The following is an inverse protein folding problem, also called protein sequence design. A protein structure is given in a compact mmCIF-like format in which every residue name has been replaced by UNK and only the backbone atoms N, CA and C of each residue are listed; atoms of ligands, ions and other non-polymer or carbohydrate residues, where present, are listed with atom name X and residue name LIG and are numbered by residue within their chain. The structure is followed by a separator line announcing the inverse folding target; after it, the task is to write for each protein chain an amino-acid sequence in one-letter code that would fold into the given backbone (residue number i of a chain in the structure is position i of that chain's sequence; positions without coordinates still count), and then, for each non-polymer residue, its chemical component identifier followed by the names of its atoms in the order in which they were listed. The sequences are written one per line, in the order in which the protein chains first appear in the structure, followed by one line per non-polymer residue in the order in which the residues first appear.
data_IF_380877970741
#
_entry.id   IF_380877970741
#
_cell.length_a   1.000
_cell.length_b   1.000
_cell.length_c   1.000
_cell.angle_alpha   90.00
_cell.angle_beta   90.00
_cell.angle_gamma   90.00
#
_symmetry.space_group_name_H-M   'P 1'
#
loop_
_entity.id
_entity.type
_entity.pdbx_description
1 polymer ?
#
# COMPACT_ATOMS: atom_id res chain seq x y z
N UNK A 1 6.63 -15.70 7.74
CA UNK A 1 6.19 -14.13 7.27
C UNK A 1 7.21 -13.71 6.37
N UNK A 2 7.40 -13.44 5.02
CA UNK A 2 7.85 -12.78 4.05
C UNK A 2 8.42 -11.36 4.19
N UNK A 3 9.41 -11.09 3.96
CA UNK A 3 9.49 -9.74 4.61
C UNK A 3 11.57 -9.55 3.45
N UNK A 4 11.20 -8.90 2.26
CA UNK A 4 12.43 -8.89 1.25
C UNK A 4 13.40 -8.25 1.53
N UNK A 5 14.37 -8.03 1.37
CA UNK A 5 15.57 -7.35 2.24
C UNK A 5 16.00 -6.14 1.17
N UNK A 6 15.40 -6.85 0.58
CA UNK A 6 15.57 -5.31 -0.82
C UNK A 6 14.61 -4.25 -1.00
N UNK A 7 13.63 -4.17 -0.31
CA UNK A 7 12.64 -3.36 -0.22
C UNK A 7 13.25 -1.95 1.01
N UNK A 8 12.62 -0.96 1.31
CA UNK A 8 12.24 -0.20 2.38
C UNK A 8 10.91 -0.38 3.06
N UNK A 9 11.13 -0.16 4.45
CA UNK A 9 9.82 -0.30 5.39
C UNK A 9 9.63 0.84 6.04
N UNK A 10 8.07 1.05 6.73
CA UNK A 10 8.35 1.86 7.90
C UNK A 10 7.60 1.41 8.87
N UNK A 11 7.74 2.11 9.65
CA UNK A 11 7.34 1.77 11.53
C UNK A 11 5.70 1.53 11.34
N UNK A 12 5.24 1.92 10.29
CA UNK A 12 3.55 1.63 10.25
C UNK A 12 3.59 0.46 9.27
N UNK A 13 4.79 -0.02 8.49
CA UNK A 13 4.36 -1.64 8.13
C UNK A 13 3.79 -1.58 6.83
N UNK A 14 4.38 -0.23 6.00
CA UNK A 14 4.41 -0.15 4.24
C UNK A 14 6.08 -0.37 4.23
N UNK A 15 5.65 -0.41 2.72
CA UNK A 15 6.47 -0.92 1.78
C UNK A 15 7.17 -0.14 1.15
N UNK A 16 8.53 -0.07 0.59
CA UNK A 16 8.39 1.26 -0.39
C UNK A 16 9.66 0.38 -1.66
N UNK A 17 9.28 0.39 -2.56
CA UNK A 17 10.53 -0.36 -4.00
C UNK A 17 10.85 0.66 -4.95
N UNK A 18 12.13 0.95 -5.21
CA UNK A 18 12.44 2.60 -5.73
C UNK A 18 12.63 1.80 -7.10
N UNK A 19 11.85 2.45 -8.51
CA UNK A 19 12.37 2.00 -9.63
C UNK A 19 12.44 2.58 -10.76
N UNK A 20 13.68 3.51 -11.06
CA UNK A 20 14.26 4.42 -11.50
C UNK A 20 13.79 5.62 -10.75
N UNK A 21 12.96 6.32 -11.57
CA UNK A 21 12.10 7.74 -11.19
C UNK A 21 10.80 7.99 -9.95
N UNK A 22 11.05 6.29 -9.98
CA UNK A 22 9.33 6.26 -9.38
C UNK A 22 9.25 5.27 -8.69
N UNK A 23 8.75 5.07 -7.50
CA UNK A 23 8.37 4.46 -6.26
C UNK A 23 7.19 3.36 -5.91
N UNK A 24 7.07 2.29 -5.95
CA UNK A 24 6.00 1.18 -5.74
C UNK A 24 5.74 0.97 -3.66
N UNK A 25 4.17 1.55 -3.78
CA UNK A 25 4.35 1.62 -2.49
C UNK A 25 2.79 0.43 -1.66
N UNK A 26 3.46 -0.28 -0.73
CA UNK A 26 2.01 -1.38 -0.22
C UNK A 26 2.24 -1.26 0.90
N UNK A 27 1.25 -2.06 1.02
CA UNK A 27 1.68 -2.96 3.05
C UNK A 27 2.13 -4.53 2.90
N UNK A 28 3.26 -4.22 4.19
CA UNK A 28 4.01 -5.58 4.09
C UNK A 28 3.33 -6.92 4.57
N UNK A 29 3.50 -7.94 4.35
CA UNK A 29 2.68 -9.11 4.71
C UNK A 29 2.16 -9.13 6.08
N UNK A 30 3.50 -8.55 7.24
CA UNK A 30 2.62 -8.14 8.70
C UNK A 30 1.33 -7.60 8.92
N UNK A 31 1.60 -6.61 7.64
CA UNK A 31 0.45 -5.74 8.12
C UNK A 31 -0.97 -6.47 7.49
N UNK A 32 -0.61 -7.06 6.60
CA UNK A 32 -1.59 -7.82 6.07
C UNK A 32 -2.49 -8.92 7.28
N UNK A 33 -1.32 -9.48 7.37
CA UNK A 33 -1.76 -10.54 8.30
C UNK A 33 -2.34 -10.51 9.62
N UNK A 34 -2.12 -8.85 9.95
CA UNK A 34 -2.69 -8.46 10.83
C UNK A 34 -4.63 -7.84 10.94
N UNK A 35 -4.35 -7.46 9.88
CA UNK A 35 -5.74 -6.83 9.37
C UNK A 35 -6.54 -8.17 8.98
N UNK A 36 -6.19 -9.00 7.89
CA UNK A 36 -6.61 -10.05 7.78
C UNK A 36 -7.36 -10.00 6.41
N UNK A 37 -8.94 -10.47 5.79
CA UNK A 37 -9.18 -10.99 4.51
C UNK A 37 -9.28 -9.33 4.66
N UNK A 38 -8.80 -8.97 3.52
CA UNK A 38 -8.97 -7.66 3.00
C UNK A 38 -10.33 -7.33 1.89
N UNK A 39 -11.20 -6.78 2.02
CA UNK A 39 -12.40 -6.74 1.14
C UNK A 39 -12.41 -5.59 -0.43
N UNK A 40 -11.95 -4.56 0.74
CA UNK A 40 -12.04 -2.68 -0.16
C UNK A 40 -11.11 -2.42 0.42
N UNK A 41 -10.18 -1.35 -1.01
CA UNK A 41 -8.99 -0.38 -0.62
C UNK A 41 -9.80 0.80 -1.42
N UNK A 42 -9.64 1.97 -0.61
CA UNK A 42 -10.54 2.67 -0.93
C UNK A 42 -8.99 3.59 -1.41
N UNK A 43 -8.80 4.47 -2.41
CA UNK A 43 -7.63 5.58 -2.85
C UNK A 43 -7.89 6.67 -3.49
N UNK A 44 -8.21 7.73 -3.34
CA UNK A 44 -9.03 8.36 -4.30
C UNK A 44 -7.91 9.83 -4.14
N UNK A 45 -6.61 9.98 -4.09
CA UNK A 45 -5.31 10.71 -3.85
C UNK A 45 -4.64 10.57 -5.06
N UNK A 46 -4.99 10.37 -6.48
CA UNK A 46 -4.49 10.02 -7.48
C UNK A 46 -4.08 11.59 -7.85
N UNK A 47 -2.94 12.10 -8.22
CA UNK A 47 -2.68 13.49 -8.49
C UNK A 47 -2.23 14.01 -7.60
N UNK A 48 -2.12 13.61 -6.15
CA UNK A 48 -2.29 14.52 -5.14
C UNK A 48 -0.91 14.70 -4.72
N UNK A 49 -0.27 15.61 -3.72
CA UNK A 49 1.17 15.87 -3.65
C UNK A 49 0.87 15.35 -2.25
N UNK A 50 1.51 14.14 -1.27
CA UNK A 50 0.92 13.79 -0.08
C UNK A 50 2.61 14.25 0.35
N UNK A 51 2.28 14.49 2.56
CA UNK A 51 3.22 14.84 2.68
C UNK A 51 3.72 13.29 3.44
N UNK A 52 5.05 13.28 4.11
CA UNK A 52 5.30 11.92 4.70
C UNK A 52 4.24 11.65 6.06
N UNK A 53 3.69 10.53 6.08
CA UNK A 53 2.53 10.37 7.02
C UNK A 53 1.47 10.34 6.85
N UNK A 54 0.90 11.08 5.41
CA UNK A 54 -0.60 11.61 5.54
C UNK A 54 -0.88 10.66 5.05
N UNK A 55 -2.49 10.49 5.49
CA UNK A 55 -3.33 9.51 4.64
C UNK A 55 -3.46 9.60 3.00
N UNK A 56 -2.66 8.58 2.57
CA UNK A 56 -3.58 8.37 1.20
C UNK A 56 -4.70 7.96 0.97
N UNK A 57 -5.02 6.82 1.46
CA UNK A 57 -5.80 6.02 1.53
C UNK A 57 -6.73 5.10 2.83
N UNK A 58 -7.22 4.32 2.46
CA UNK A 58 -7.52 3.74 3.75
C UNK A 58 -7.65 2.25 3.01
N UNK A 59 -7.72 0.86 4.17
CA UNK A 59 -7.90 -0.42 3.38
C UNK A 59 -9.03 -1.38 4.37
N UNK A 60 -10.53 -1.40 3.86
CA UNK A 60 -11.11 -2.28 5.03
C UNK A 60 -11.44 -3.92 4.83
N UNK A 61 -10.84 -4.37 5.91
CA UNK A 61 -10.90 -5.63 6.42
C UNK A 61 -12.23 -6.47 6.52
N UNK A 62 -12.31 -7.34 6.99
CA UNK A 62 -13.73 -8.22 7.10
C UNK A 62 -13.65 -7.63 8.73
N UNK A 63 -12.78 -7.19 9.89
CA UNK A 63 -12.72 -6.77 11.18
C UNK A 63 -12.33 -5.52 11.00
N UNK A 64 -11.69 -4.85 10.24
CA UNK A 64 -11.45 -3.25 10.80
C UNK A 64 -11.01 -2.86 9.56
N UNK A 65 -10.93 -1.62 9.77
CA UNK A 65 -10.55 -0.86 8.83
C UNK A 65 -9.58 0.33 9.18
N UNK A 66 -8.21 0.42 8.44
CA UNK A 66 -7.27 0.61 8.72
C UNK A 66 -6.53 1.62 7.12
N UNK A 67 -6.34 3.40 7.49
CA UNK A 67 -5.52 4.36 6.96
C UNK A 67 -4.39 3.68 6.57
N UNK A 68 -4.14 4.41 5.54
CA UNK A 68 -2.42 4.15 4.79
C UNK A 68 -2.48 5.38 4.42
N UNK A 69 -0.97 5.35 5.42
CA UNK A 69 0.15 6.50 5.28
C UNK A 69 1.29 7.03 3.76
N UNK A 70 1.53 7.59 3.75
CA UNK A 70 2.54 8.27 3.08
C UNK A 70 4.39 7.69 3.28
N UNK A 71 4.77 6.73 3.15
CA UNK A 71 6.42 6.18 3.56
C UNK A 71 7.00 7.56 3.22
N UNK A 72 6.90 8.37 2.22
CA UNK A 72 7.64 9.77 2.32
C UNK A 72 6.42 10.55 1.52
N UNK A 73 7.24 11.88 1.26
CA UNK A 73 6.58 12.75 0.64
C UNK A 73 6.39 12.38 -0.62
N UNK A 74 5.47 12.77 -1.61
CA UNK A 74 5.14 12.39 -3.02
C UNK A 74 4.05 12.67 -3.68
N UNK A 75 4.39 12.92 -4.89
CA UNK A 75 2.89 12.80 -5.57
C UNK A 75 2.46 11.63 -6.00
N UNK A 76 1.21 11.02 -5.55
CA UNK A 76 0.41 9.45 -6.12
C UNK A 76 0.31 10.09 -7.37
N UNK A 77 1.14 9.06 -8.41
CA UNK A 77 1.30 9.53 -9.80
C UNK A 77 0.37 8.26 -10.28
N UNK A 78 0.07 7.05 -10.04
CA UNK A 78 -1.38 5.92 -10.20
C UNK A 78 -1.50 5.24 -8.75
N UNK A 79 -2.88 4.79 -9.43
CA UNK A 79 -3.38 3.95 -7.91
C UNK A 79 -3.79 2.98 -8.54
N UNK A 80 -3.01 1.45 -8.07
CA UNK A 80 -3.44 -0.11 -8.61
C UNK A 80 -5.08 -0.21 -9.00
N UNK A 81 -4.92 -0.58 -10.03
CA UNK A 81 -6.56 -0.51 -10.44
C UNK A 81 -6.60 -2.07 -10.38
N UNK A 82 -6.11 -2.90 -9.90
CA UNK A 82 -6.49 -4.37 -10.01
C UNK A 82 -6.78 -4.56 -8.51
N UNK A 83 -6.43 -3.92 -7.75
CA UNK A 83 -6.57 -4.17 -6.40
C UNK A 83 -8.31 -3.71 -5.99
N UNK A 84 -8.78 -2.63 -6.53
CA UNK A 84 -10.02 -2.84 -6.63
C UNK A 84 -11.02 -3.56 -7.05
N UNK A 85 -10.61 -4.15 -8.26
CA UNK A 85 -11.23 -5.66 -8.73
C UNK A 85 -11.21 -7.07 -7.29
N UNK A 86 -9.86 -6.74 -7.70
CA UNK A 86 -9.25 -8.00 -6.59
C UNK A 86 -8.56 -7.86 -5.25
N UNK A 87 -9.60 -7.01 -4.21
CA UNK A 87 -8.91 -6.71 -3.21
C UNK A 87 -8.18 -8.12 -2.69
N UNK A 88 -8.15 -9.07 -2.77
CA UNK A 88 -7.60 -10.25 -2.13
C UNK A 88 -6.29 -9.78 -2.53
N UNK A 89 -5.62 -9.81 -3.27
CA UNK A 89 -4.50 -9.67 -4.39
C UNK A 89 -3.47 -8.82 -2.95
N UNK A 90 -3.85 -7.94 -2.22
CA UNK A 90 -2.87 -7.33 -1.44
C UNK A 90 -3.04 -8.33 0.33
N UNK A 91 -3.88 -8.87 0.02
CA UNK A 91 -3.14 -10.36 1.00
C UNK A 91 -1.95 -11.47 0.41
N UNK A 92 -2.77 -12.15 -0.76
CA UNK A 92 -2.14 -13.26 -1.31
C UNK A 92 -0.51 -12.97 -1.91
N UNK A 93 -0.06 -10.94 -2.37
CA UNK A 93 0.97 -11.02 -3.10
C UNK A 93 1.23 -9.13 -2.93
N UNK A 94 1.60 -9.40 -1.45
CA UNK A 94 1.47 -8.13 -1.17
C UNK A 94 2.23 -6.65 -1.51
N UNK A 95 3.75 -7.71 -1.83
CA UNK A 95 5.10 -7.16 -2.54
C UNK A 95 5.08 -6.82 -4.27
N UNK A 96 3.82 -7.99 -4.71
CA UNK A 96 3.75 -8.00 -6.10
C UNK A 96 2.49 -7.11 -6.65
N UNK A 97 1.81 -8.14 -7.10
CA UNK A 97 0.52 -7.58 -7.82
C UNK A 97 -0.39 -6.59 -6.61
N UNK A 98 -0.14 -6.86 -5.33
CA UNK A 98 -0.82 -6.15 -4.29
C UNK A 98 -0.44 -4.67 -4.18
N UNK A 99 0.96 -4.38 -4.72
CA UNK A 99 1.19 -2.34 -4.55
C UNK A 99 -0.08 -1.56 -4.83
N UNK A 100 -0.16 -0.99 -3.77
CA UNK A 100 -1.08 0.23 -3.74
C UNK A 100 -1.32 1.23 -5.22
N UNK A 101 0.31 1.89 -4.65
CA UNK A 101 0.19 3.14 -5.37
C UNK A 101 1.87 3.64 -5.87
N UNK A 102 1.50 4.32 -6.71
CA UNK A 102 3.40 4.80 -7.35
C UNK A 102 3.30 6.37 -7.27
N UNK A 103 4.53 6.46 -6.68
CA UNK A 103 4.49 7.91 -6.26
C UNK A 103 5.86 8.62 -7.20
#
# INVERSE_FOLDING_TARGET
MNVPAELKYTKEHEWIRVEGDVAYVGITDYAQSELGEIVFVDINTEGETLAQNEVFGSVEAVKTVSDLNMPVEGEVLAVNEGINDQPELVNTDPYGEGWMIKI
#
